data_IF_218034609918
#
_entry.id   IF_218034609918
#
_cell.length_a   1.000
_cell.length_b   1.000
_cell.length_c   1.000
_cell.angle_alpha   90.00
_cell.angle_beta   90.00
_cell.angle_gamma   90.00
#
_symmetry.space_group_name_H-M   'P 1'
#
loop_
_entity.id
_entity.type
_entity.pdbx_description
1 polymer ?
#
# COMPACT_ATOMS: atom_id res chain seq x y z
N UNK A 1 16.72 42.14 6.98
CA UNK A 1 16.09 42.13 7.84
C UNK A 1 16.29 39.96 7.52
N UNK A 2 16.78 39.57 8.86
CA UNK A 2 17.21 38.02 8.61
C UNK A 2 15.39 37.36 8.29
N UNK A 3 15.55 36.09 8.47
CA UNK A 3 14.54 35.60 7.98
C UNK A 3 13.13 34.95 9.29
N UNK A 4 14.25 34.65 10.45
CA UNK A 4 13.44 34.88 11.80
C UNK A 4 12.62 35.85 11.79
N UNK A 5 13.40 36.87 11.67
CA UNK A 5 12.96 38.87 12.39
C UNK A 5 11.24 38.88 11.15
N UNK A 6 11.50 38.24 9.88
CA UNK A 6 10.56 38.66 8.86
C UNK A 6 9.53 37.78 8.76
N UNK A 7 9.77 36.29 9.46
CA UNK A 7 8.33 35.24 10.05
C UNK A 7 8.10 35.67 11.47
N UNK A 8 8.90 36.11 12.19
CA UNK A 8 7.78 36.76 13.34
C UNK A 8 7.28 37.68 12.89
N UNK A 9 7.50 38.80 11.93
CA UNK A 9 6.50 39.92 11.76
C UNK A 9 5.34 39.51 11.04
N UNK A 10 5.60 38.33 9.97
CA UNK A 10 4.49 37.43 9.85
C UNK A 10 3.22 36.86 10.62
N UNK A 11 3.98 36.54 11.22
CA UNK A 11 3.37 35.76 12.52
C UNK A 11 2.14 37.28 13.15
N UNK A 12 3.16 38.26 13.48
CA UNK A 12 2.73 39.42 14.34
C UNK A 12 1.51 40.11 13.71
N UNK A 13 1.55 40.07 12.05
CA UNK A 13 0.98 40.76 11.43
C UNK A 13 -0.43 40.05 10.44
N UNK A 14 -0.69 38.75 11.04
CA UNK A 14 -1.78 38.05 10.20
C UNK A 14 -3.11 38.69 10.92
N UNK A 15 -4.18 38.62 10.46
CA UNK A 15 -5.28 38.22 10.24
C UNK A 15 -5.93 36.47 10.79
N UNK A 16 -5.80 36.58 12.15
CA UNK A 16 -6.39 35.56 12.22
C UNK A 16 -7.51 34.79 11.60
N UNK A 17 -8.73 35.17 11.63
CA UNK A 17 -10.04 35.28 10.62
C UNK A 17 -9.69 34.47 9.78
N UNK A 18 -8.59 35.20 8.81
CA UNK A 18 -8.34 34.29 7.16
C UNK A 18 -7.31 33.10 7.69
N UNK A 19 -6.92 33.08 8.86
CA UNK A 19 -6.45 31.69 8.94
C UNK A 19 -7.36 30.79 9.65
N UNK A 20 -8.36 31.37 9.89
CA UNK A 20 -9.44 30.03 10.22
C UNK A 20 -10.11 29.60 9.52
N UNK A 21 -10.72 30.84 8.45
CA UNK A 21 -11.30 30.28 7.12
C UNK A 21 -10.51 29.50 6.53
N UNK A 22 -9.45 29.33 6.24
CA UNK A 22 -8.74 28.61 5.51
C UNK A 22 -8.29 27.34 6.61
N UNK A 23 -8.07 26.82 7.45
CA UNK A 23 -8.13 25.86 7.84
C UNK A 23 -9.48 25.15 8.24
N UNK A 24 -10.61 25.66 8.27
CA UNK A 24 -11.77 25.25 8.05
C UNK A 24 -12.42 24.70 6.38
N UNK A 25 -11.39 25.43 5.68
CA UNK A 25 -11.04 24.34 3.91
C UNK A 25 -10.44 22.73 4.33
N UNK A 26 -9.65 22.88 4.78
CA UNK A 26 -8.90 21.54 5.27
C UNK A 26 -9.84 20.38 5.79
N UNK A 27 -10.31 19.62 6.01
CA UNK A 27 -10.56 18.17 6.48
C UNK A 27 -9.74 17.64 7.35
N UNK A 28 -10.39 16.82 8.31
CA UNK A 28 -9.13 16.21 9.01
C UNK A 28 -8.66 15.02 8.59
N UNK A 29 -7.54 14.58 8.55
CA UNK A 29 -6.68 13.92 7.69
C UNK A 29 -7.78 12.34 7.28
N UNK A 30 -7.99 11.81 8.52
CA UNK A 30 -8.90 10.74 8.16
C UNK A 30 -9.72 10.69 7.02
N UNK A 31 -10.17 12.22 6.53
CA UNK A 31 -11.35 12.32 5.92
C UNK A 31 -10.73 12.65 4.55
N UNK A 32 -9.21 12.60 4.15
CA UNK A 32 -8.03 12.67 3.23
C UNK A 32 -8.66 11.52 1.94
N UNK A 33 -9.56 11.80 0.93
CA UNK A 33 -9.26 10.44 0.07
C UNK A 33 -8.03 9.58 -0.69
N UNK A 34 -8.08 8.85 -1.48
CA UNK A 34 -7.64 8.51 -2.13
C UNK A 34 -6.90 9.29 -3.20
N UNK A 35 -5.78 8.87 -3.93
CA UNK A 35 -5.91 9.59 -5.68
C UNK A 35 -6.42 8.97 -6.62
N UNK A 36 -7.65 9.30 -7.72
CA UNK A 36 -7.76 8.69 -9.12
C UNK A 36 -6.95 7.92 -9.32
N UNK A 37 -7.43 6.94 -9.77
CA UNK A 37 -6.29 5.51 -10.48
C UNK A 37 -5.69 6.19 -11.61
N UNK A 38 -4.58 5.56 -11.67
CA UNK A 38 -3.93 6.02 -12.55
C UNK A 38 -2.48 7.00 -12.36
N UNK A 39 -3.16 7.82 -11.49
CA UNK A 39 -2.47 8.63 -10.72
C UNK A 39 -0.61 8.63 -10.36
N UNK A 40 -0.76 7.04 -9.59
CA UNK A 40 0.57 6.62 -9.05
C UNK A 40 1.47 5.29 -9.97
N UNK A 41 2.62 5.52 -9.79
CA UNK A 41 3.59 4.81 -10.49
C UNK A 41 3.74 4.18 -9.68
N UNK A 42 3.62 3.01 -9.67
CA UNK A 42 3.82 1.73 -8.72
C UNK A 42 5.52 1.38 -8.75
N UNK A 43 6.00 1.91 -9.53
CA UNK A 43 7.86 2.05 -9.59
C UNK A 43 8.18 2.83 -8.36
N UNK A 44 7.79 3.44 -7.53
CA UNK A 44 8.30 4.06 -6.23
C UNK A 44 9.12 3.42 -5.29
N UNK A 45 8.51 1.88 -5.24
CA UNK A 45 9.49 0.77 -4.23
C UNK A 45 10.63 0.60 -4.36
N UNK A 46 10.83 0.63 -6.37
CA UNK A 46 11.47 -0.10 -7.15
C UNK A 46 12.61 1.24 -7.85
N UNK A 47 12.54 2.32 -7.75
CA UNK A 47 13.05 3.20 -8.51
C UNK A 47 14.24 3.36 -8.46
N UNK A 48 15.06 2.58 -7.26
CA UNK A 48 16.46 2.55 -7.67
C UNK A 48 17.21 1.09 -7.83
N UNK A 49 16.03 0.33 -7.61
CA UNK A 49 16.89 -1.21 -7.60
C UNK A 49 15.46 -2.20 -8.43
N UNK A 50 15.60 -3.18 -9.46
CA UNK A 50 14.62 -4.02 -10.75
C UNK A 50 14.21 -4.95 -9.09
N UNK A 51 12.83 -5.36 -9.25
CA UNK A 51 12.12 -5.85 -8.65
C UNK A 51 12.71 -7.60 -8.50
N UNK A 52 12.83 -8.18 -6.99
CA UNK A 52 13.02 -9.54 -7.43
C UNK A 52 12.06 -10.16 -8.10
N UNK A 53 12.88 -11.27 -9.13
CA UNK A 53 12.39 -12.49 -10.06
C UNK A 53 11.35 -13.59 -9.20
N UNK A 54 12.11 -13.55 -8.10
CA UNK A 54 11.53 -14.42 -7.40
C UNK A 54 10.37 -14.39 -6.35
N UNK A 55 9.52 -15.06 -7.17
CA UNK A 55 7.77 -14.45 -6.05
C UNK A 55 8.04 -14.52 -4.91
N UNK A 56 8.55 -15.37 -4.07
CA UNK A 56 8.56 -15.74 -3.24
C UNK A 56 9.11 -14.08 -2.25
N UNK A 57 10.28 -13.51 -2.60
CA UNK A 57 11.26 -12.70 -2.46
C UNK A 57 10.92 -11.41 -2.84
N UNK A 58 9.54 -11.56 -3.71
CA UNK A 58 9.17 -10.29 -4.29
C UNK A 58 7.95 -9.93 -3.30
N UNK A 59 7.40 -11.54 -2.96
CA UNK A 59 6.07 -11.37 -1.74
C UNK A 59 6.68 -10.62 -0.49
N UNK A 60 7.75 -11.06 -0.22
CA UNK A 60 8.49 -10.46 1.21
C UNK A 60 8.58 -9.04 1.21
N UNK A 61 9.43 -8.63 0.07
CA UNK A 61 9.86 -7.54 -0.03
C UNK A 61 8.80 -6.41 -0.28
N UNK A 62 7.76 -6.91 -0.90
CA UNK A 62 6.48 -5.92 -0.89
C UNK A 62 5.90 -5.51 0.46
N UNK A 63 5.20 -6.82 1.17
CA UNK A 63 4.74 -7.29 2.68
C UNK A 63 6.07 -5.61 3.51
N UNK A 64 7.35 -6.50 3.54
CA UNK A 64 7.43 -5.00 4.56
C UNK A 64 7.53 -3.85 3.50
N UNK A 65 7.62 -3.61 2.24
CA UNK A 65 7.11 -1.74 1.87
C UNK A 65 6.15 -1.59 2.40
N UNK A 66 4.54 -2.27 2.43
CA UNK A 66 3.56 -2.23 3.11
C UNK A 66 3.36 -1.75 4.45
N UNK A 67 4.11 -2.14 5.54
CA UNK A 67 3.89 -2.08 6.82
C UNK A 67 5.09 -1.18 6.95
N UNK A 68 6.14 -0.43 5.88
CA UNK A 68 6.74 0.89 6.00
C UNK A 68 5.88 1.68 6.00
N UNK A 69 5.08 1.60 4.56
CA UNK A 69 4.58 2.71 4.31
C UNK A 69 3.11 3.44 5.09
N UNK A 70 2.54 2.17 5.78
CA UNK A 70 1.15 2.45 6.78
C UNK A 70 2.43 2.74 7.66
N UNK A 71 3.23 2.99 8.51
CA UNK A 71 4.07 3.23 9.45
C UNK A 71 4.09 5.39 8.69
N UNK A 72 4.55 5.73 7.07
CA UNK A 72 4.51 6.56 6.49
C UNK A 72 3.48 7.22 6.88
N UNK A 73 1.95 7.07 6.46
CA UNK A 73 1.04 7.40 6.86
C UNK A 73 0.62 7.88 7.95
N UNK A 74 0.67 6.85 8.86
CA UNK A 74 0.54 7.75 10.37
C UNK A 74 1.01 8.88 10.59
N UNK A 75 2.54 9.01 9.94
CA UNK A 75 3.54 10.31 10.26
C UNK A 75 3.20 11.06 9.50
N UNK A 76 2.31 11.05 8.30
CA UNK A 76 1.79 12.10 7.38
C UNK A 76 0.54 12.71 7.96
N UNK A 77 -0.66 11.62 8.31
CA UNK A 77 -1.83 12.14 8.59
C UNK A 77 -1.27 12.99 9.82
N UNK A 78 -0.22 12.28 11.30
CA UNK A 78 -0.09 13.55 12.17
C UNK A 78 0.27 14.68 11.82
N UNK A 79 0.98 14.86 10.79
CA UNK A 79 1.71 16.08 10.42
C UNK A 79 0.87 17.11 9.61
N UNK A 80 -0.14 16.36 9.23
CA UNK A 80 -1.66 16.81 8.27
C UNK A 80 -1.71 17.34 9.80
N UNK A 81 -2.34 16.98 10.58
CA UNK A 81 -3.66 16.85 11.29
C UNK A 81 -2.50 17.91 12.06
N UNK A 82 -1.36 17.86 12.68
CA UNK A 82 -0.63 18.98 13.33
C UNK A 82 -0.91 20.38 12.53
N UNK A 83 -0.45 20.32 11.17
CA UNK A 83 -0.93 21.74 11.09
C UNK A 83 -2.20 22.29 10.98
N UNK A 84 -2.94 21.26 10.58
CA UNK A 84 -4.78 21.53 10.67
C UNK A 84 -4.80 22.25 11.87
N UNK A 85 -3.83 21.88 12.99
CA UNK A 85 -4.44 22.52 14.51
C UNK A 85 -4.04 23.29 15.11
N UNK A 86 -2.75 23.51 15.04
CA UNK A 86 -1.93 23.95 15.23
C UNK A 86 -1.22 25.78 14.32
N UNK A 87 -2.09 25.66 12.74
CA UNK A 87 -2.12 27.02 11.88
C UNK A 87 -0.40 27.18 11.17
N UNK A 88 -0.13 28.53 11.75
CA UNK A 88 1.48 28.89 11.44
C UNK A 88 2.39 28.51 12.51
N UNK A 89 2.22 28.40 13.99
CA UNK A 89 3.02 27.57 14.59
C UNK A 89 3.65 26.60 14.97
N UNK A 90 3.01 25.56 13.47
CA UNK A 90 3.17 24.10 13.01
C UNK A 90 3.86 24.38 11.62
N UNK A 91 4.26 25.62 11.24
CA UNK A 91 4.98 25.98 9.80
C UNK A 91 6.52 26.71 10.38
N UNK A 92 7.77 25.95 9.55
CA UNK A 92 8.92 26.57 9.82
C UNK A 92 8.92 27.85 9.34
N UNK A 93 9.85 28.69 9.67
CA UNK A 93 10.13 30.16 9.35
C UNK A 93 10.29 30.26 7.83
N UNK A 94 11.50 28.86 7.36
CA UNK A 94 11.69 28.95 5.83
C UNK A 94 10.61 29.02 4.95
N UNK A 95 9.15 28.00 6.10
CA UNK A 95 8.02 28.07 4.65
C UNK A 95 7.60 29.25 4.74
N UNK A 96 7.31 29.88 5.80
CA UNK A 96 6.47 31.44 6.40
C UNK A 96 7.46 32.61 4.98
N UNK A 97 8.85 32.62 4.90
CA UNK A 97 9.17 33.13 4.34
C UNK A 97 9.46 33.48 2.61
N UNK A 98 9.52 31.86 2.53
CA UNK A 98 9.82 31.65 0.99
C UNK A 98 8.77 31.84 -0.19
N UNK A 99 7.25 32.32 0.38
CA UNK A 99 6.52 32.18 -0.01
C UNK A 99 5.78 33.67 -0.56
N UNK A 100 6.74 34.78 0.14
CA UNK A 100 6.29 36.30 -0.32
C UNK A 100 7.04 36.56 -1.70
N UNK A 101 5.82 37.37 -2.42
CA UNK A 101 6.39 38.52 -3.34
C UNK A 101 6.30 39.98 -2.95
N UNK A 102 7.11 40.88 -3.67
CA UNK A 102 7.07 42.26 -2.99
C UNK A 102 5.98 42.91 -3.33
N UNK A 103 5.30 43.10 -2.06
CA UNK A 103 3.65 43.77 -2.09
C UNK A 103 2.67 43.41 -1.12
N UNK A 104 3.33 41.81 -1.13
CA UNK A 104 2.50 41.28 0.06
C UNK A 104 1.72 41.11 1.15
N UNK A 105 1.10 41.29 1.81
CA UNK A 105 0.68 41.49 3.37
C UNK A 105 0.76 40.34 4.03
N UNK A 106 1.48 40.84 5.62
CA UNK A 106 1.45 39.86 6.40
C UNK A 106 0.63 38.50 6.27
N UNK A 107 -0.44 38.60 6.23
CA UNK A 107 -1.85 37.58 5.85
C UNK A 107 -1.66 37.20 4.80
N UNK A 108 -1.60 37.63 3.46
CA UNK A 108 -1.48 36.88 2.20
C UNK A 108 -0.54 35.96 2.04
N UNK A 109 0.94 36.04 2.82
CA UNK A 109 2.41 35.55 2.95
C UNK A 109 1.77 34.34 3.76
N UNK A 110 1.13 34.37 4.94
CA UNK A 110 0.65 33.26 6.03
C UNK A 110 -0.18 32.39 5.47
N UNK A 111 -1.06 33.04 4.91
CA UNK A 111 -2.28 32.30 4.21
C UNK A 111 -1.52 31.41 2.59
N UNK A 112 -0.84 31.64 1.96
CA UNK A 112 -0.06 31.13 1.25
C UNK A 112 0.35 30.33 1.41
N UNK A 113 1.28 30.32 2.42
CA UNK A 113 2.50 29.10 3.16
C UNK A 113 1.67 28.30 3.72
N UNK A 114 0.55 28.69 4.62
CA UNK A 114 -0.16 27.03 5.23
C UNK A 114 -0.85 26.94 3.79
N UNK A 115 -1.55 27.73 3.59
CA UNK A 115 -2.51 26.72 2.32
C UNK A 115 -1.09 25.59 1.37
N UNK A 116 -0.06 25.93 0.76
CA UNK A 116 0.85 24.80 0.58
C UNK A 116 1.30 24.32 1.36
N UNK A 117 1.67 24.25 2.22
CA UNK A 117 2.10 23.25 3.51
C UNK A 117 0.89 22.19 3.84
N UNK A 118 -0.54 22.85 3.76
CA UNK A 118 -1.92 21.82 3.63
C UNK A 118 -1.67 21.07 2.54
N UNK A 119 -1.67 21.82 1.43
CA UNK A 119 -1.74 20.88 0.05
C UNK A 119 -0.87 19.66 0.48
N UNK A 120 0.71 20.06 0.44
CA UNK A 120 1.34 19.03 0.44
C UNK A 120 1.66 18.06 1.45
N UNK A 121 1.14 18.26 2.57
CA UNK A 121 0.76 17.12 3.38
C UNK A 121 -0.46 16.46 2.95
N UNK A 122 -1.91 17.10 2.37
CA UNK A 122 -2.82 16.30 1.49
C UNK A 122 -2.10 15.47 1.50
N UNK A 123 -1.48 15.85 -0.50
CA UNK A 123 -0.76 15.36 -1.14
C UNK A 123 0.06 13.81 -0.79
N UNK A 124 0.32 14.26 0.57
CA UNK A 124 1.61 13.16 1.21
C UNK A 124 0.64 11.96 1.55
N UNK A 125 -0.74 12.25 2.04
CA UNK A 125 -1.44 11.40 2.85
C UNK A 125 -2.27 10.58 1.65
N UNK A 126 -2.65 11.24 0.84
CA UNK A 126 -3.64 10.87 -0.63
C UNK A 126 -2.55 9.52 -1.29
N UNK A 127 -1.59 9.96 -1.58
CA UNK A 127 -0.66 9.39 -1.95
C UNK A 127 -0.17 8.48 -1.64
N UNK A 128 0.49 8.25 -0.06
CA UNK A 128 0.34 6.84 0.72
C UNK A 128 -0.97 6.23 1.05
N UNK A 129 -2.22 6.55 1.09
CA UNK A 129 -3.64 5.21 0.83
C UNK A 129 -3.39 4.76 -0.30
N UNK A 130 -3.31 5.45 -1.22
CA UNK A 130 -3.29 5.09 -2.91
C UNK A 130 -2.08 3.85 -2.95
N UNK A 131 -0.78 4.06 -2.61
CA UNK A 131 0.01 3.30 -2.79
C UNK A 131 0.17 1.91 -2.11
N UNK A 132 -0.32 2.07 -0.58
CA UNK A 132 -0.81 0.95 0.36
C UNK A 132 -1.90 -0.20 -0.56
N UNK A 133 -2.93 0.74 -1.09
CA UNK A 133 -3.89 -0.51 -1.83
C UNK A 133 -3.15 -0.91 -3.11
N UNK A 134 -2.36 -0.36 -3.78
CA UNK A 134 -1.93 -0.73 -5.17
C UNK A 134 -0.81 -1.88 -4.34
N UNK A 135 0.06 -1.53 -3.27
CA UNK A 135 0.30 -3.11 -2.30
C UNK A 135 -0.68 -4.17 -1.80
N UNK A 136 -1.84 -4.04 -1.39
CA UNK A 136 -2.12 -4.72 -1.14
C UNK A 136 -2.72 -5.66 -2.22
N UNK A 137 -3.25 -4.84 -3.08
CA UNK A 137 -3.70 -5.67 -4.72
C UNK A 137 -2.47 -6.49 -5.15
N UNK A 138 -1.39 -5.77 -5.02
CA UNK A 138 -0.28 -7.22 -5.57
C UNK A 138 0.00 -7.80 -5.09
N UNK A 139 0.13 -7.66 -3.73
CA UNK A 139 0.63 -8.91 -2.80
C UNK A 139 -0.96 -10.02 -3.11
N UNK A 140 -2.51 -9.90 -2.99
CA UNK A 140 -3.17 -10.71 -2.82
C UNK A 140 -2.86 -11.31 -4.73
N UNK A 141 -2.59 -10.51 -5.84
CA UNK A 141 -2.09 -11.21 -6.95
C UNK A 141 -1.29 -12.42 -6.77
N UNK A 142 -0.52 -11.81 -6.33
CA UNK A 142 0.91 -12.47 -6.07
C UNK A 142 0.53 -13.77 -5.73
N UNK A 143 -0.11 -13.63 -4.03
CA UNK A 143 -0.87 -14.93 -3.01
C UNK A 143 -1.75 -15.67 -3.90
N UNK A 144 -2.21 -15.25 -4.73
CA UNK A 144 -3.30 -15.91 -5.76
C UNK A 144 -2.11 -17.02 -7.07
N UNK A 145 -1.04 -16.35 -7.64
CA UNK A 145 -0.20 -17.13 -8.35
C UNK A 145 0.76 -18.00 -7.31
N UNK A 146 1.17 -18.06 -6.45
CA UNK A 146 1.90 -18.58 -5.37
C UNK A 146 0.85 -19.97 -5.19
N UNK A 147 -0.41 -19.57 -4.78
CA UNK A 147 -1.34 -21.01 -4.31
C UNK A 147 -1.73 -21.41 -5.98
N UNK A 148 -1.81 -21.07 -6.81
CA UNK A 148 -1.57 -21.80 -7.99
C UNK A 148 -0.76 -22.86 -8.41
N UNK A 149 0.29 -22.12 -8.18
CA UNK A 149 1.68 -22.72 -8.49
C UNK A 149 1.69 -24.08 -7.93
N UNK A 150 1.76 -23.90 -6.11
CA UNK A 150 1.66 -24.88 -5.36
C UNK A 150 0.63 -26.17 -5.87
N UNK A 151 -0.17 -25.47 -6.47
CA UNK A 151 -1.31 -26.71 -6.68
C UNK A 151 -1.04 -27.57 -7.64
N UNK A 152 -0.84 -26.90 -8.88
CA UNK A 152 -0.12 -27.52 -10.17
C UNK A 152 0.82 -28.35 -9.70
N UNK A 153 2.18 -27.75 -9.00
CA UNK A 153 3.28 -28.73 -8.28
C UNK A 153 3.06 -30.06 -7.60
N UNK A 154 1.76 -30.19 -6.73
CA UNK A 154 1.30 -31.13 -5.94
C UNK A 154 0.46 -32.38 -7.18
N UNK A 155 -0.13 -31.60 -7.79
CA UNK A 155 -0.47 -32.19 -9.09
C UNK A 155 0.63 -33.17 -10.09
N UNK A 156 1.46 -32.59 -10.51
CA UNK A 156 2.54 -32.90 -11.01
C UNK A 156 3.17 -34.06 -10.24
N UNK A 157 3.88 -34.34 -8.68
CA UNK A 157 4.17 -34.97 -8.25
C UNK A 157 3.63 -35.86 -8.01
N UNK A 158 1.96 -35.94 -7.96
CA UNK A 158 1.37 -36.98 -7.70
C UNK A 158 1.24 -38.23 -8.62
N UNK A 159 1.18 -37.12 -9.81
CA UNK A 159 1.31 -37.93 -11.07
C UNK A 159 2.89 -38.45 -11.43
N UNK A 160 3.86 -37.82 -10.64
CA UNK A 160 5.14 -38.93 -10.63
C UNK A 160 5.98 -40.03 -9.76
N UNK A 161 5.06 -40.36 -8.53
CA UNK A 161 4.86 -40.88 -7.97
C UNK A 161 3.88 -42.19 -7.92
N UNK A 162 3.35 -42.22 -9.47
CA UNK A 162 2.74 -43.56 -8.97
C UNK A 162 3.66 -44.76 -9.33
N UNK A 163 3.22 -45.62 -8.79
CA UNK A 163 3.51 -46.40 -8.59
C UNK A 163 3.69 -47.74 -9.90
N UNK A 164 4.75 -48.47 -10.51
CA UNK A 164 4.57 -49.11 -11.51
C UNK A 164 3.44 -49.83 -11.21
N UNK A 165 2.71 -50.11 -12.80
CA UNK A 165 1.47 -51.07 -12.64
C UNK A 165 -0.22 -50.22 -12.38
N UNK A 166 0.69 -49.18 -11.95
CA UNK A 166 -0.58 -47.86 -12.03
C UNK A 166 -0.72 -46.71 -12.86
N UNK A 167 -2.08 -46.52 -13.39
CA UNK A 167 -2.17 -45.10 -14.26
C UNK A 167 -2.72 -44.19 -13.34
N UNK A 168 -2.80 -42.84 -13.49
CA UNK A 168 -4.27 -42.17 -13.19
C UNK A 168 -5.21 -41.48 -14.46
N UNK A 169 -6.39 -41.54 -14.14
CA UNK A 169 -7.43 -41.61 -15.04
C UNK A 169 -7.88 -40.12 -14.48
N UNK A 170 -8.39 -39.80 -15.63
CA UNK A 170 -9.56 -38.62 -15.64
C UNK A 170 -10.39 -38.34 -16.30
N UNK A 171 -11.64 -39.33 -16.36
CA UNK A 171 -12.47 -39.02 -17.12
C UNK A 171 -13.88 -39.04 -16.46
N UNK A 172 -15.44 -37.92 -17.13
CA UNK A 172 -16.43 -38.28 -16.40
C UNK A 172 -17.55 -38.97 -16.19
N UNK A 173 -17.99 -39.94 -15.07
CA UNK A 173 -18.55 -40.66 -14.92
C UNK A 173 -20.23 -40.41 -14.12
N UNK A 174 -20.97 -40.97 -15.03
CA UNK A 174 -22.20 -41.02 -14.09
C UNK A 174 -22.42 -41.88 -13.08
N UNK A 175 -22.61 -41.06 -11.47
CA UNK A 175 -22.79 -41.54 -10.34
C UNK A 175 -22.37 -43.20 -9.58
N UNK A 176 -22.96 -43.97 -10.18
CA UNK A 176 -23.02 -44.89 -10.27
C UNK A 176 -21.76 -45.52 -10.19
N UNK A 177 -21.10 -45.46 -11.67
CA UNK A 177 -19.57 -45.53 -12.04
C UNK A 177 -18.30 -44.90 -11.09
N UNK A 178 -18.86 -43.72 -10.89
CA UNK A 178 -17.72 -43.17 -10.08
C UNK A 178 -17.70 -43.58 -8.25
N UNK A 179 -18.88 -44.56 -7.76
CA UNK A 179 -18.92 -44.87 -6.75
C UNK A 179 -18.09 -46.51 -7.20
N UNK A 180 -18.28 -46.96 -7.89
CA UNK A 180 -17.33 -48.29 -8.04
C UNK A 180 -16.13 -47.87 -8.45
N UNK A 181 -15.50 -46.76 -8.87
CA UNK A 181 -14.23 -46.28 -9.13
C UNK A 181 -13.45 -45.84 -8.21
N UNK A 182 -14.61 -45.50 -7.22
CA UNK A 182 -13.96 -44.97 -5.37
C UNK A 182 -13.59 -46.15 -4.79
N UNK A 183 -14.19 -46.93 -4.78
CA UNK A 183 -14.12 -48.71 -4.15
C UNK A 183 -12.67 -48.61 -4.60
N UNK A 184 -12.23 -49.07 -6.16
CA UNK A 184 -10.97 -49.50 -6.51
C UNK A 184 -10.09 -48.27 -6.08
N UNK A 185 -10.46 -47.23 -6.03
CA UNK A 185 -9.27 -46.33 -5.57
C UNK A 185 -8.94 -46.65 -3.98
N UNK A 186 -9.64 -47.01 -2.82
CA UNK A 186 -9.35 -47.48 -2.09
C UNK A 186 -8.55 -48.69 -1.27
N UNK A 187 -9.26 -49.70 -2.77
CA UNK A 187 -8.56 -51.03 -2.48
C UNK A 187 -6.86 -50.64 -3.10
N UNK A 188 -6.95 -50.50 -4.21
CA UNK A 188 -5.38 -49.42 -4.51
C UNK A 188 -4.70 -49.00 -3.55
N UNK A 189 -5.20 -48.07 -3.31
CA UNK A 189 -4.72 -47.37 -1.80
C UNK A 189 -3.76 -48.12 -0.56
N UNK A 190 -5.08 -49.21 0.04
CA UNK A 190 -4.58 -50.21 1.19
C UNK A 190 -3.80 -50.84 0.50
N UNK A 191 -3.32 -51.51 -0.87
CA UNK A 191 -2.10 -51.99 -1.34
C UNK A 191 -1.14 -51.57 -1.66
N UNK A 192 -1.18 -50.74 -2.23
CA UNK A 192 0.12 -49.54 -2.39
C UNK A 192 0.58 -49.44 -0.57
N UNK A 193 -0.20 -48.73 0.43
CA UNK A 193 0.44 -49.07 1.40
C UNK A 193 0.80 -50.11 2.42
N UNK A 194 0.35 -51.05 1.99
CA UNK A 194 0.70 -52.42 2.63
C UNK A 194 2.20 -52.67 1.73
N UNK A 195 2.51 -52.14 0.33
CA UNK A 195 3.93 -53.10 0.13
C UNK A 195 4.99 -51.78 0.71
N UNK A 196 4.83 -50.30 0.92
CA UNK A 196 5.14 -49.67 1.51
C UNK A 196 6.01 -49.65 2.79
N UNK A 197 5.28 -50.58 3.88
CA UNK A 197 5.74 -51.03 4.83
C UNK A 197 6.60 -52.33 5.07
N UNK A 198 6.83 -52.65 4.47
CA UNK A 198 7.98 -53.77 3.67
C UNK A 198 8.84 -53.89 3.05
#
# INVERSE_FOLDING_TARGET
MGMKEDADAIRAGVGLEAIAGLLAEFPPSEQTGKREPGQIIWNDLFVRKKPPTDPKKLRAKLAAGLKAQQRTLAERCLRYDEIRTQGLEAISDYDLTIQGFPGNTATERAVKALRCALWLADSHVTYSRSLIESLEEKLASLDAELESTKKAAKVSKAATEIPAGYEIVDVTLPAHQAFIVRKWAEAAQAKINSKRKK
#
